data_IF_286753491633
#
_entry.id   IF_286753491633
#
_cell.length_a   1.000
_cell.length_b   1.000
_cell.length_c   1.000
_cell.angle_alpha   90.00
_cell.angle_beta   90.00
_cell.angle_gamma   90.00
#
_symmetry.space_group_name_H-M   'P 1'
#
loop_
_entity.id
_entity.type
_entity.pdbx_description
1 polymer ?
#
# COMPACT_ATOMS: atom_id res chain seq x y z
N UNK A 1 -22.09 18.70 -12.34
CA UNK A 1 -21.78 18.05 -13.48
C UNK A 1 -20.92 18.87 -14.24
N UNK A 2 -19.81 18.16 -14.81
CA UNK A 2 -18.16 18.89 -15.41
C UNK A 2 -18.46 18.16 -16.98
N UNK A 3 -19.47 18.50 -17.47
CA UNK A 3 -19.21 18.22 -18.81
C UNK A 3 -18.12 18.15 -19.72
N UNK A 4 -17.35 17.59 -20.10
CA UNK A 4 -15.52 17.73 -21.24
C UNK A 4 -16.25 16.87 -22.34
N UNK A 5 -16.48 17.28 -23.93
CA UNK A 5 -16.63 16.85 -25.25
C UNK A 5 -15.35 15.60 -24.94
N UNK A 6 -15.94 14.53 -25.96
CA UNK A 6 -15.57 13.51 -26.74
C UNK A 6 -15.92 13.78 -28.10
N UNK A 7 -14.64 12.86 -28.60
CA UNK A 7 -14.90 13.04 -30.00
C UNK A 7 -16.14 11.18 -30.39
N UNK A 8 -16.54 11.19 -31.27
CA UNK A 8 -17.68 10.28 -31.63
C UNK A 8 -16.13 9.10 -31.93
N UNK A 9 -15.26 9.03 -32.70
CA UNK A 9 -14.55 7.86 -33.21
C UNK A 9 -13.53 7.76 -31.71
N UNK A 10 -13.52 8.26 -30.47
CA UNK A 10 -12.83 7.96 -29.54
C UNK A 10 -13.74 6.47 -28.71
N UNK A 11 -14.76 6.21 -28.98
CA UNK A 11 -15.67 5.44 -28.71
C UNK A 11 -15.32 3.88 -29.29
N UNK A 12 -14.84 2.69 -28.84
CA UNK A 12 -14.43 1.88 -29.80
C UNK A 12 -15.66 0.40 -29.74
N UNK A 13 -16.25 0.15 -30.84
CA UNK A 13 -17.15 -0.66 -30.98
C UNK A 13 -16.89 -2.08 -30.60
N UNK A 14 -18.38 -2.32 -30.08
CA UNK A 14 -17.88 -4.07 -30.01
C UNK A 14 -17.52 -4.12 -28.00
N UNK A 15 -16.81 -3.09 -27.62
CA UNK A 15 -16.66 -3.02 -25.95
C UNK A 15 -17.57 -2.06 -25.32
N UNK A 16 -17.49 -2.43 -23.94
CA UNK A 16 -18.34 -1.84 -22.70
C UNK A 16 -18.01 -0.50 -22.56
N UNK A 17 -18.61 0.89 -22.57
CA UNK A 17 -18.68 1.95 -22.36
C UNK A 17 -18.04 2.18 -20.59
N UNK A 18 -17.11 2.62 -20.38
CA UNK A 18 -16.61 3.24 -19.36
C UNK A 18 -16.80 3.95 -18.74
N UNK A 19 -17.54 4.47 -19.06
CA UNK A 19 -18.47 5.76 -18.09
C UNK A 19 -19.46 6.24 -19.04
N UNK A 20 -20.72 6.45 -18.55
CA UNK A 20 -22.46 6.91 -18.98
C UNK A 20 -21.94 8.26 -20.11
N UNK A 21 -22.43 8.31 -21.56
CA UNK A 21 -22.39 9.12 -22.22
C UNK A 21 -23.43 9.77 -21.95
N UNK A 22 -23.45 11.56 -22.76
CA UNK A 22 -23.98 12.53 -22.44
C UNK A 22 -24.35 13.72 -23.78
N UNK A 23 -25.55 14.17 -23.67
CA UNK A 23 -25.32 15.20 -24.58
C UNK A 23 -25.39 16.44 -23.56
N UNK A 24 -25.11 17.63 -24.47
CA UNK A 24 -24.82 18.66 -24.42
C UNK A 24 -25.32 19.64 -23.30
N UNK A 25 -27.03 19.28 -22.67
CA UNK A 25 -27.74 19.52 -21.77
C UNK A 25 -27.29 18.77 -20.75
N UNK A 26 -26.83 17.59 -20.64
CA UNK A 26 -26.60 16.92 -19.49
C UNK A 26 -27.26 15.53 -19.55
N UNK A 27 -28.06 15.29 -21.00
CA UNK A 27 -29.22 14.06 -20.63
C UNK A 27 -28.10 12.50 -21.20
N UNK A 28 -28.43 11.98 -20.47
CA UNK A 28 -27.84 10.54 -20.67
C UNK A 28 -28.53 10.03 -22.18
N UNK A 29 -27.26 9.71 -23.04
CA UNK A 29 -27.18 9.20 -24.00
C UNK A 29 -26.95 7.40 -23.83
N UNK A 30 -26.43 7.12 -22.68
CA UNK A 30 -25.72 5.64 -23.02
C UNK A 30 -24.92 5.54 -20.98
N UNK A 31 -25.82 4.12 -20.95
CA UNK A 31 -25.14 4.03 -19.32
C UNK A 31 -23.85 3.49 -19.27
N UNK A 32 -22.76 3.40 -18.55
CA UNK A 32 -21.88 2.85 -17.89
C UNK A 32 -21.89 1.36 -18.40
N UNK A 33 -21.06 0.57 -18.81
CA UNK A 33 -21.11 -1.15 -19.36
C UNK A 33 -22.21 -1.07 -21.24
N UNK A 34 -23.09 -0.52 -21.16
CA UNK A 34 -23.80 -0.28 -22.46
C UNK A 34 -22.60 -0.44 -23.46
N UNK A 35 -22.69 -1.63 -24.92
CA UNK A 35 -22.18 -1.84 -25.78
C UNK A 35 -22.66 -1.75 -27.09
N UNK A 36 -21.60 -0.42 -27.35
CA UNK A 36 -22.08 -0.04 -28.92
C UNK A 36 -21.67 -0.85 -30.20
N UNK A 37 -23.03 -1.53 -30.63
CA UNK A 37 -22.43 -2.48 -31.38
C UNK A 37 -21.90 -2.29 -33.23
N UNK A 38 -21.93 -1.20 -33.55
CA UNK A 38 -21.85 -0.22 -34.41
C UNK A 38 -21.81 1.12 -34.34
N UNK A 39 -21.26 1.62 -35.86
CA UNK A 39 -21.16 2.94 -36.03
C UNK A 39 -22.31 3.91 -36.19
N UNK A 40 -23.17 3.08 -36.80
CA UNK A 40 -24.28 3.73 -36.99
C UNK A 40 -25.57 3.68 -35.82
N UNK A 41 -24.97 2.81 -34.45
CA UNK A 41 -25.71 2.65 -33.74
C UNK A 41 -25.31 4.27 -32.51
N UNK A 42 -24.42 4.50 -32.54
CA UNK A 42 -23.88 5.56 -32.37
C UNK A 42 -24.27 6.59 -33.08
N UNK A 43 -24.50 7.10 -33.83
CA UNK A 43 -24.54 7.99 -34.80
C UNK A 43 -26.30 8.46 -34.89
N UNK A 44 -27.18 7.73 -34.61
CA UNK A 44 -28.80 7.43 -33.96
C UNK A 44 -28.23 8.02 -32.68
N UNK A 45 -27.73 7.57 -31.91
CA UNK A 45 -28.09 7.85 -30.37
C UNK A 45 -27.36 9.83 -30.12
N UNK A 46 -26.48 9.94 -31.00
CA UNK A 46 -25.65 11.47 -30.83
C UNK A 46 -27.20 12.06 -32.13
N UNK A 47 -27.97 11.73 -32.75
CA UNK A 47 -28.26 12.95 -33.48
C UNK A 47 -27.95 13.54 -34.61
N UNK A 48 -28.25 14.42 -34.76
CA UNK A 48 -27.77 15.37 -35.60
C UNK A 48 -26.88 16.28 -34.66
N UNK A 49 -26.29 16.20 -33.63
CA UNK A 49 -25.52 16.81 -32.72
C UNK A 49 -24.37 15.85 -32.67
N UNK A 50 -23.16 16.99 -33.03
CA UNK A 50 -22.18 16.34 -33.31
C UNK A 50 -21.09 16.20 -32.12
N UNK A 51 -21.29 16.20 -31.23
CA UNK A 51 -20.47 16.19 -29.89
C UNK A 51 -21.37 15.49 -28.74
N UNK A 52 -20.57 14.31 -28.22
CA UNK A 52 -20.89 13.48 -26.99
C UNK A 52 -20.20 14.40 -25.67
N UNK A 53 -20.45 13.98 -24.80
CA UNK A 53 -20.09 14.59 -23.26
C UNK A 53 -19.77 13.69 -22.12
N UNK A 54 -18.96 13.45 -21.65
CA UNK A 54 -18.93 12.79 -20.51
C UNK A 54 -18.56 13.89 -18.92
N UNK A 55 -19.44 13.36 -18.06
CA UNK A 55 -19.29 14.10 -16.54
C UNK A 55 -18.49 13.59 -15.78
N UNK A 56 -17.35 14.48 -15.70
CA UNK A 56 -16.39 14.43 -15.37
C UNK A 56 -16.24 13.83 -13.72
N UNK A 57 -16.92 14.58 -13.40
CA UNK A 57 -17.02 14.87 -11.62
C UNK A 57 -17.56 13.12 -11.70
N UNK A 58 -18.76 12.17 -12.30
CA UNK A 58 -19.05 11.18 -12.17
C UNK A 58 -18.00 9.46 -12.97
N UNK A 59 -16.60 9.95 -13.02
CA UNK A 59 -15.72 9.27 -13.28
C UNK A 59 -14.68 9.31 -12.80
N UNK A 60 -14.11 8.58 -11.93
CA UNK A 60 -12.88 8.89 -11.37
C UNK A 60 -11.34 8.61 -12.51
N UNK A 61 -11.60 7.47 -12.71
CA UNK A 61 -10.91 7.13 -13.68
C UNK A 61 -10.63 7.71 -15.23
N UNK A 62 -11.65 8.70 -16.11
CA UNK A 62 -11.72 9.64 -16.69
C UNK A 62 -10.86 11.10 -16.47
N UNK A 63 -11.13 11.41 -15.43
CA UNK A 63 -10.43 12.39 -14.56
C UNK A 63 -9.02 12.31 -14.28
N UNK A 64 -8.48 10.42 -14.07
CA UNK A 64 -7.09 10.81 -13.93
C UNK A 64 -5.77 10.75 -15.05
N UNK A 65 -7.29 10.00 -15.60
CA UNK A 65 -6.36 9.52 -17.32
C UNK A 65 -6.26 11.29 -17.70
N UNK A 66 -7.54 11.86 -17.49
CA UNK A 66 -7.43 13.26 -18.46
C UNK A 66 -6.05 14.42 -18.26
N UNK A 67 -5.90 14.45 -16.38
CA UNK A 67 -5.18 14.78 -15.70
C UNK A 67 -3.85 14.54 -15.73
N UNK A 68 -3.70 13.10 -16.06
CA UNK A 68 -2.14 12.72 -16.48
C UNK A 68 -1.26 12.92 -17.36
N UNK A 69 -2.96 13.01 -18.92
CA UNK A 69 -2.26 13.49 -19.84
C UNK A 69 -2.11 14.82 -20.47
N UNK A 70 -2.67 16.04 -19.40
CA UNK A 70 -2.45 17.13 -19.66
C UNK A 70 -1.28 17.45 -18.31
N UNK A 71 -1.10 16.75 -17.83
CA UNK A 71 0.37 17.03 -17.19
C UNK A 71 1.72 16.42 -17.63
N UNK A 72 1.54 15.23 -18.63
CA UNK A 72 2.51 15.04 -19.67
C UNK A 72 2.83 16.21 -21.03
N UNK A 73 1.91 16.38 -21.00
CA UNK A 73 1.65 17.64 -22.14
C UNK A 73 2.75 18.99 -21.83
N UNK A 74 2.28 19.26 -20.54
CA UNK A 74 2.65 20.32 -19.82
C UNK A 74 4.23 19.67 -19.73
N UNK A 75 4.84 18.82 -19.08
CA UNK A 75 5.94 18.41 -18.86
C UNK A 75 6.68 18.43 -20.25
N UNK A 76 6.24 17.92 -21.35
CA UNK A 76 6.72 17.90 -22.48
C UNK A 76 6.91 18.97 -23.22
N UNK A 77 6.66 20.18 -22.64
CA UNK A 77 6.81 21.72 -23.24
C UNK A 77 6.04 22.03 -24.41
N UNK A 78 5.14 21.62 -24.68
CA UNK A 78 4.14 21.48 -25.79
C UNK A 78 3.19 22.66 -25.84
N UNK A 79 3.27 23.66 -27.00
CA UNK A 79 2.36 24.76 -27.14
C UNK A 79 1.15 24.84 -26.53
N UNK A 80 0.74 26.04 -25.52
CA UNK A 80 -0.53 25.89 -25.28
C UNK A 80 -1.74 25.78 -25.77
N UNK A 81 -1.62 25.99 -27.30
CA UNK A 81 -2.91 25.37 -28.48
C UNK A 81 -2.70 24.10 -28.62
N UNK A 82 -1.63 23.18 -28.65
CA UNK A 82 -1.64 21.93 -28.72
C UNK A 82 -2.27 21.37 -27.15
N UNK A 83 -2.14 22.10 -25.89
CA UNK A 83 -2.66 21.44 -25.18
C UNK A 83 -4.32 21.59 -24.73
N UNK A 84 -4.54 22.75 -25.59
CA UNK A 84 -6.22 23.07 -25.83
C UNK A 84 -7.15 22.33 -26.51
N UNK A 85 -6.29 21.38 -27.91
CA UNK A 85 -6.69 21.23 -28.43
C UNK A 85 -6.83 19.22 -28.25
N UNK A 86 -6.09 18.67 -27.13
CA UNK A 86 -6.35 17.80 -26.42
C UNK A 86 -8.03 16.77 -26.43
N UNK A 87 -7.84 15.70 -27.82
CA UNK A 87 -8.98 14.94 -27.78
C UNK A 87 -8.90 13.99 -26.71
N UNK A 88 -10.00 13.50 -25.63
CA UNK A 88 -9.99 12.63 -24.82
C UNK A 88 -10.81 11.55 -25.48
N UNK A 89 -10.26 10.47 -24.81
CA UNK A 89 -11.05 8.86 -25.03
C UNK A 89 -11.64 8.80 -23.96
N UNK A 90 -12.68 8.13 -23.72
CA UNK A 90 -13.62 7.54 -22.44
C UNK A 90 -13.20 6.10 -22.00
N UNK A 91 -11.91 6.07 -22.82
CA UNK A 91 -10.99 4.50 -22.37
C UNK A 91 -9.44 5.05 -22.17
N UNK A 92 -9.24 6.04 -22.12
CA UNK A 92 -8.43 6.76 -21.48
C UNK A 92 -7.60 6.64 -20.01
N UNK A 93 -8.81 6.38 -19.57
CA UNK A 93 -8.85 5.61 -17.61
C UNK A 93 -8.44 4.16 -18.38
N UNK A 94 -8.31 3.45 -19.23
CA UNK A 94 -8.12 2.40 -19.42
C UNK A 94 -6.63 2.01 -20.75
N UNK A 95 -6.43 3.01 -21.34
CA UNK A 95 -5.61 3.07 -22.05
C UNK A 95 -4.12 3.85 -21.72
N UNK A 96 -3.44 3.69 -20.80
CA UNK A 96 -1.87 3.20 -21.21
C UNK A 96 -1.65 2.71 -22.31
N UNK A 97 -1.76 2.69 -23.41
CA UNK A 97 -1.44 1.68 -24.57
C UNK A 97 -0.24 1.69 -24.91
N UNK A 98 0.76 0.78 -24.80
CA UNK A 98 1.97 0.65 -25.25
C UNK A 98 2.83 1.37 -24.78
N UNK A 99 2.81 1.96 -23.32
CA UNK A 99 3.75 2.03 -22.09
C UNK A 99 3.97 0.62 -21.89
N UNK A 100 4.36 0.32 -21.69
CA UNK A 100 4.81 -1.27 -21.03
C UNK A 100 3.96 -0.78 -19.57
N UNK A 101 3.15 -2.38 -19.40
CA UNK A 101 2.24 -2.66 -19.05
C UNK A 101 3.08 -2.24 -17.50
N UNK A 102 2.37 -0.91 -16.80
CA UNK A 102 3.33 -0.88 -15.57
C UNK A 102 2.79 -2.02 -14.82
N UNK A 103 3.76 -2.63 -14.29
CA UNK A 103 3.69 -4.40 -13.52
C UNK A 103 3.65 -3.96 -12.24
N UNK A 104 2.71 -2.67 -11.63
CA UNK A 104 2.94 -2.37 -10.57
C UNK A 104 1.35 -2.29 -10.12
N UNK A 105 1.20 -2.65 -8.97
CA UNK A 105 -0.48 -2.85 -8.89
C UNK A 105 -0.84 -1.24 -8.39
N UNK A 106 -2.26 -0.74 -8.76
CA UNK A 106 -2.94 0.07 -8.08
C UNK A 106 -2.60 -0.85 -6.37
N UNK A 107 -2.30 0.15 -5.52
CA UNK A 107 -1.40 0.01 -4.36
C UNK A 107 -3.26 0.55 -3.49
N UNK A 108 -4.25 1.48 -4.16
CA UNK A 108 -5.20 1.53 -3.67
C UNK A 108 -6.31 0.66 -3.96
N UNK A 109 -6.12 -0.04 -5.38
CA UNK A 109 -7.27 -0.88 -5.50
C UNK A 109 -6.77 -2.33 -4.75
N UNK A 110 -5.48 -2.94 -4.18
CA UNK A 110 -5.58 -3.39 -3.92
C UNK A 110 -5.67 -3.46 -2.17
N UNK A 111 -6.00 -1.98 -1.46
CA UNK A 111 -6.47 -1.97 0.16
C UNK A 111 -8.20 -1.91 -0.69
N UNK A 112 -8.59 -1.64 -1.13
CA UNK A 112 -10.15 -2.37 -1.34
C UNK A 112 -10.73 -2.89 -1.58
N UNK A 113 -9.98 -4.03 -2.39
CA UNK A 113 -9.99 -5.23 -2.38
C UNK A 113 -9.87 -6.01 -1.16
N UNK A 114 -8.45 -5.80 -0.22
CA UNK A 114 -8.02 -6.39 1.23
C UNK A 114 -9.41 -5.85 1.83
N UNK A 115 -10.28 -4.51 1.88
CA UNK A 115 -11.30 -3.78 2.39
C UNK A 115 -12.34 -4.82 2.36
N UNK A 116 -12.85 -4.96 0.84
CA UNK A 116 -13.76 -6.23 0.75
C UNK A 116 -13.91 -6.84 0.95
N UNK A 117 -12.91 -8.30 1.09
CA UNK A 117 -12.63 -9.24 1.63
C UNK A 117 -12.42 -9.70 2.60
N UNK A 118 -12.13 -8.93 4.30
CA UNK A 118 -11.86 -8.51 5.27
C UNK A 118 -13.65 -8.57 6.33
N UNK A 119 -14.56 -7.72 5.02
CA UNK A 119 -16.27 -7.50 5.21
C UNK A 119 -16.71 -8.40 5.30
N UNK A 120 -16.17 -9.01 4.00
CA UNK A 120 -17.31 -10.06 3.71
C UNK A 120 -17.08 -11.71 3.92
N UNK A 121 -17.46 -11.93 5.16
CA UNK A 121 -17.02 -13.10 6.07
C UNK A 121 -18.52 -13.82 5.54
N UNK A 122 -19.10 -14.26 4.19
CA UNK A 122 -19.81 -14.99 4.00
C UNK A 122 -19.26 -15.95 3.04
N UNK A 123 -19.09 -17.01 3.27
CA UNK A 123 -19.36 -18.04 2.62
C UNK A 123 -17.31 -18.32 1.64
N UNK A 124 -18.29 -19.12 0.64
CA UNK A 124 -17.03 -19.43 -0.39
C UNK A 124 -16.47 -18.79 -1.53
N UNK A 125 -16.41 -17.64 -1.05
CA UNK A 125 -15.54 -16.50 -1.90
C UNK A 125 -14.42 -15.74 -1.11
N UNK A 126 -14.39 -16.41 0.11
CA UNK A 126 -13.21 -15.85 1.37
C UNK A 126 -11.78 -16.11 0.49
N UNK A 127 -11.75 -17.65 0.51
CA UNK A 127 -10.09 -18.32 0.28
C UNK A 127 -9.95 -18.06 -0.85
N UNK A 128 -10.78 -17.88 -1.95
CA UNK A 128 -9.68 -17.61 -3.46
C UNK A 128 -9.83 -16.04 -3.55
N UNK A 129 -10.12 -15.31 -2.65
CA UNK A 129 -9.98 -13.62 -2.56
C UNK A 129 -8.64 -13.36 -1.51
N UNK A 130 -8.77 -14.30 -0.21
CA UNK A 130 -7.31 -14.42 0.29
C UNK A 130 -6.07 -14.77 -0.60
N UNK A 131 -6.41 -15.95 -1.16
CA UNK A 131 -5.39 -16.44 -2.20
C UNK A 131 -4.92 -15.06 -3.34
N UNK A 132 -5.43 -14.75 -3.86
CA UNK A 132 -5.32 -13.46 -4.78
C UNK A 132 -4.70 -12.47 -3.83
N UNK A 133 -5.35 -12.13 -2.93
CA UNK A 133 -4.33 -10.96 -2.14
C UNK A 133 -3.05 -10.93 -1.68
N UNK A 134 -2.79 -12.67 -1.44
CA UNK A 134 -1.78 -13.35 -1.00
C UNK A 134 -0.66 -13.20 -2.05
N UNK A 135 -0.87 -13.78 -3.23
CA UNK A 135 -0.62 -14.25 -4.53
C UNK A 135 0.14 -13.05 -5.42
N UNK A 136 -0.81 -11.47 -4.89
CA UNK A 136 -0.23 -10.43 -5.35
C UNK A 136 0.12 -9.51 -4.68
N UNK A 137 0.44 -9.43 -3.09
CA UNK A 137 1.30 -8.89 -2.10
C UNK A 137 2.92 -9.81 -2.66
N UNK A 138 2.90 -10.96 -2.46
CA UNK A 138 4.16 -12.24 -2.77
C UNK A 138 5.19 -11.40 -3.67
N UNK A 139 3.97 -11.38 -4.88
CA UNK A 139 4.60 -11.01 -5.95
C UNK A 139 5.47 -9.47 -6.55
N UNK A 140 4.63 -8.56 -5.71
CA UNK A 140 5.12 -7.34 -5.70
C UNK A 140 6.08 -7.59 -4.78
N UNK A 141 6.18 -8.02 -3.16
CA UNK A 141 7.23 -8.02 -2.34
C UNK A 141 8.87 -9.30 -2.85
N UNK A 142 8.51 -9.58 -4.03
CA UNK A 142 9.78 -10.47 -4.56
C UNK A 142 10.20 -9.44 -5.68
N UNK A 143 9.30 -9.20 -6.02
CA UNK A 143 9.97 -8.21 -7.23
C UNK A 143 10.83 -6.82 -7.14
N UNK A 144 9.85 -6.24 -5.81
CA UNK A 144 10.16 -4.76 -5.71
C UNK A 144 10.31 -4.57 -4.44
N UNK A 145 11.00 -5.17 -3.03
CA UNK A 145 10.83 -5.18 -1.87
C UNK A 145 10.33 -3.76 -1.13
N UNK A 146 11.62 -2.74 -1.61
CA UNK A 146 11.50 -1.09 -1.18
C UNK A 146 10.38 -0.92 -1.15
N UNK A 147 10.01 -0.98 -2.65
CA UNK A 147 8.63 -0.31 -3.31
C UNK A 147 7.48 -1.03 -2.14
N UNK A 148 7.24 -1.95 -2.45
CA UNK A 148 6.27 -2.50 -1.72
C UNK A 148 5.85 -1.93 0.05
N UNK A 149 7.28 -2.17 0.56
CA UNK A 149 7.08 -1.54 1.31
C UNK A 149 7.02 0.00 1.87
N UNK A 150 7.64 0.70 1.23
CA UNK A 150 6.97 1.94 0.80
C UNK A 150 5.62 2.59 0.53
N UNK A 151 4.83 1.55 -0.23
CA UNK A 151 3.60 1.64 -0.63
C UNK A 151 2.82 1.69 0.73
N UNK A 152 3.22 0.38 1.28
CA UNK A 152 2.19 -0.16 2.55
C UNK A 152 1.91 0.77 3.33
N UNK A 153 3.10 1.57 3.81
CA UNK A 153 3.66 2.07 4.93
C UNK A 153 2.99 3.60 4.94
N UNK A 154 3.36 4.23 3.61
CA UNK A 154 3.05 5.39 3.13
C UNK A 154 1.13 5.45 2.99
N UNK A 155 0.18 4.25 2.62
CA UNK A 155 -1.03 4.16 2.79
C UNK A 155 -1.30 4.03 4.42
N UNK A 156 -0.51 3.40 5.33
CA UNK A 156 -0.95 3.14 6.34
C UNK A 156 -0.33 3.94 7.47
N UNK A 157 0.17 5.31 6.90
CA UNK A 157 0.79 6.80 7.55
C UNK A 157 -0.25 7.77 7.15
N UNK A 158 -0.90 7.48 5.68
CA UNK A 158 -1.69 8.60 5.74
C UNK A 158 -3.56 8.13 5.51
N UNK A 159 -3.65 7.54 5.59
CA UNK A 159 -5.39 6.53 5.49
C UNK A 159 -5.70 6.19 6.31
N UNK A 160 -6.66 6.45 7.29
CA UNK A 160 -7.59 5.83 8.39
C UNK A 160 -8.73 5.12 7.98
N UNK A 161 -9.02 5.82 6.78
CA UNK A 161 -10.26 5.33 6.07
C UNK A 161 -9.58 3.21 5.63
N UNK A 162 -10.57 2.58 5.75
CA UNK A 162 -9.53 0.90 5.60
C UNK A 162 -8.63 0.59 6.55
N UNK A 163 -8.23 1.36 7.85
CA UNK A 163 -7.40 0.89 8.90
C UNK A 163 -7.28 -0.58 8.34
N UNK A 164 -8.32 -1.58 9.05
CA UNK A 164 -8.16 -2.46 8.71
C UNK A 164 -7.19 -3.46 7.79
N UNK A 165 -7.91 -3.26 6.65
CA UNK A 165 -7.36 -3.98 5.51
C UNK A 165 -5.46 -3.49 5.39
N UNK A 166 -5.27 -1.87 5.43
CA UNK A 166 -4.00 -1.63 5.04
C UNK A 166 -2.77 -2.03 6.07
N UNK A 167 -3.48 -2.10 7.39
CA UNK A 167 -2.96 -2.76 8.69
C UNK A 167 -2.44 -4.45 8.60
N UNK A 168 -3.32 -5.35 7.71
CA UNK A 168 -3.12 -6.34 7.63
C UNK A 168 -2.14 -6.38 6.22
N UNK A 169 -2.27 -6.20 5.59
CA UNK A 169 -1.80 -5.74 3.77
C UNK A 169 0.27 -5.81 4.78
N UNK A 170 0.41 -4.73 5.52
CA UNK A 170 1.51 -3.95 5.86
C UNK A 170 2.46 -4.98 6.97
N UNK A 171 1.39 -5.67 7.80
CA UNK A 171 2.01 -6.73 8.75
C UNK A 171 2.22 -7.91 7.96
N UNK A 172 1.49 -8.23 6.82
CA UNK A 172 1.59 -9.63 6.09
C UNK A 172 2.93 -8.84 5.12
N UNK A 173 3.20 -7.93 4.56
CA UNK A 173 5.11 -7.74 4.24
C UNK A 173 6.28 -7.71 4.73
N UNK A 174 5.65 -7.13 6.11
CA UNK A 174 6.62 -7.14 7.37
C UNK A 174 7.16 -8.95 7.37
N UNK A 175 5.91 -9.04 7.55
CA UNK A 175 6.61 -10.99 7.97
C UNK A 175 7.09 -11.32 7.22
N UNK A 176 6.43 -11.07 5.65
CA UNK A 176 6.85 -11.81 4.67
C UNK A 176 8.31 -12.07 4.23
N UNK A 177 8.59 -10.63 4.37
CA UNK A 177 10.66 -9.89 4.16
C UNK A 177 11.19 -10.90 5.90
N UNK A 178 10.59 -10.92 6.84
CA UNK A 178 11.48 -10.95 8.09
C UNK A 178 11.63 -13.00 7.81
N UNK A 179 10.49 -13.60 7.88
CA UNK A 179 10.16 -15.12 7.39
C UNK A 179 11.19 -15.18 6.38
N UNK A 180 11.09 -14.92 5.08
CA UNK A 180 11.90 -15.54 4.33
C UNK A 180 13.37 -15.49 3.86
N UNK A 181 13.54 -13.51 4.20
CA UNK A 181 14.74 -13.09 3.53
C UNK A 181 15.86 -13.64 4.68
N UNK A 182 15.03 -13.24 6.18
CA UNK A 182 16.34 -13.28 7.84
C UNK A 182 16.00 -14.68 8.37
N UNK A 183 14.74 -15.10 8.78
CA UNK A 183 14.48 -16.31 9.14
C UNK A 183 14.56 -17.46 8.24
N UNK A 184 14.46 -17.90 7.11
CA UNK A 184 14.76 -18.46 6.12
C UNK A 184 13.65 -19.83 6.27
N UNK A 185 12.46 -19.65 6.95
CA UNK A 185 11.82 -20.58 6.61
C UNK A 185 11.19 -20.79 5.58
N UNK A 186 10.37 -22.27 5.43
CA UNK A 186 9.99 -22.99 4.24
C UNK A 186 8.89 -22.44 3.42
N UNK A 187 8.51 -22.67 2.75
CA UNK A 187 8.20 -21.84 1.78
C UNK A 187 6.15 -21.61 2.36
N UNK A 188 6.08 -23.07 2.95
CA UNK A 188 4.54 -23.83 3.42
C UNK A 188 4.05 -22.67 4.82
N UNK A 189 5.38 -22.49 5.63
CA UNK A 189 5.13 -22.06 6.78
C UNK A 189 5.28 -20.23 6.54
N UNK A 190 5.76 -19.56 5.57
CA UNK A 190 5.54 -18.14 4.56
C UNK A 190 4.23 -18.18 4.28
N UNK A 191 3.64 -18.94 3.42
CA UNK A 191 2.10 -18.68 3.50
C UNK A 191 1.42 -19.35 4.49
N UNK A 192 1.51 -19.93 5.77
CA UNK A 192 0.29 -19.76 6.43
C UNK A 192 0.56 -18.97 7.06
N UNK A 193 1.87 -18.60 7.41
CA UNK A 193 2.23 -16.90 8.50
C UNK A 193 1.58 -15.51 7.44
N UNK A 194 1.12 -16.18 5.73
CA UNK A 194 1.08 -14.46 5.09
C UNK A 194 -0.59 -14.95 5.66
N UNK A 195 -1.19 -15.83 5.22
CA UNK A 195 -2.54 -16.23 5.13
C UNK A 195 -3.54 -15.38 6.85
N UNK A 196 -2.34 -15.89 7.47
CA UNK A 196 -2.71 -15.62 9.44
C UNK A 196 -2.11 -13.81 9.84
N UNK A 197 -1.65 -13.68 9.04
CA UNK A 197 -1.11 -11.72 8.98
C UNK A 197 -2.39 -11.17 8.62
N UNK A 198 -2.84 -11.46 7.36
CA UNK A 198 -3.89 -11.00 6.78
C UNK A 198 -5.61 -11.02 7.55
N UNK A 199 -5.62 -11.97 7.99
CA UNK A 199 -6.93 -12.84 8.50
C UNK A 199 -6.82 -12.59 10.00
N UNK A 200 -5.99 -12.16 10.87
CA UNK A 200 -5.99 -12.30 12.49
C UNK A 200 -7.00 -11.41 13.06
N UNK A 201 -7.18 -10.33 12.25
CA UNK A 201 -8.42 -9.42 13.17
C UNK A 201 -9.31 -9.60 12.45
N UNK A 202 -9.98 -11.03 11.63
CA UNK A 202 -11.25 -10.92 10.95
C UNK A 202 -12.43 -10.90 11.57
N UNK A 203 -11.98 -11.18 12.92
CA UNK A 203 -13.29 -11.29 14.13
C UNK A 203 -13.58 -9.95 14.52
N UNK A 204 -12.73 -9.19 14.29
CA UNK A 204 -12.82 -7.60 14.68
C UNK A 204 -12.64 -6.61 13.81
N UNK A 205 -12.60 -6.96 12.47
CA UNK A 205 -12.55 -5.96 11.31
C UNK A 205 -13.34 -4.20 11.27
N UNK A 206 -14.53 -4.81 11.50
CA UNK A 206 -15.48 -3.47 11.85
C UNK A 206 -14.91 -2.29 12.98
N UNK A 207 -14.99 -2.92 14.14
CA UNK A 207 -14.70 -2.49 15.51
C UNK A 207 -13.15 -2.11 15.43
N UNK A 208 -12.13 -2.86 14.49
CA UNK A 208 -11.12 -2.11 14.36
C UNK A 208 -11.13 -0.94 13.30
N UNK A 209 -11.59 -0.45 11.95
CA UNK A 209 -11.74 0.28 11.42
C UNK A 209 -12.72 1.81 12.67
N UNK A 210 -13.41 1.31 12.98
CA UNK A 210 -14.41 2.34 13.89
C UNK A 210 -13.36 2.85 15.03
N UNK A 211 -12.19 1.66 16.15
CA UNK A 211 -11.29 2.45 16.52
C UNK A 211 -10.45 3.31 16.72
N UNK A 212 -9.89 2.87 15.22
CA UNK A 212 -9.30 3.93 14.41
C UNK A 212 -9.16 5.31 14.44
N UNK A 213 -11.08 5.64 13.65
CA UNK A 213 -11.87 6.98 13.68
C UNK A 213 -12.48 7.94 15.10
N UNK A 214 -12.44 6.83 16.14
CA UNK A 214 -12.68 6.68 17.61
C UNK A 214 -12.11 7.93 18.47
N UNK A 215 -12.27 9.06 18.77
CA UNK A 215 -11.48 9.56 19.60
C UNK A 215 -11.64 9.35 20.63
N UNK A 216 -12.43 9.04 21.25
CA UNK A 216 -12.74 8.48 23.00
C UNK A 216 -12.20 6.96 23.28
N UNK A 217 -11.51 6.93 24.26
CA UNK A 217 -11.36 5.57 24.78
C UNK A 217 -12.33 4.34 24.25
N UNK A 218 -12.06 3.28 24.15
CA UNK A 218 -12.21 2.05 24.21
C UNK A 218 -13.48 1.72 25.44
N UNK A 219 -14.73 1.44 25.34
CA UNK A 219 -15.27 1.14 26.36
C UNK A 219 -15.25 -0.44 26.58
N UNK A 220 -15.43 -0.64 27.73
CA UNK A 220 -16.04 -2.01 28.72
C UNK A 220 -15.92 -3.17 27.37
N UNK A 221 -17.16 -3.05 26.27
CA UNK A 221 -17.57 -3.91 25.82
C UNK A 221 -16.36 -3.95 24.51
N UNK A 222 -16.06 -3.02 23.89
CA UNK A 222 -15.36 -2.76 22.95
C UNK A 222 -13.33 -3.87 23.41
N UNK A 223 -13.63 -3.35 24.88
CA UNK A 223 -12.34 -3.77 25.52
C UNK A 223 -11.86 -5.78 25.25
N UNK A 224 -13.21 -6.27 25.82
CA UNK A 224 -14.16 -7.49 25.81
C UNK A 224 -13.60 -8.10 24.33
N UNK A 225 -14.03 -7.23 23.11
CA UNK A 225 -14.15 -7.52 22.00
C UNK A 225 -12.92 -8.05 21.68
N UNK A 226 -12.20 -6.81 21.61
CA UNK A 226 -10.61 -6.70 21.34
C UNK A 226 -9.72 -8.09 22.31
N UNK A 227 -10.43 -8.02 23.64
CA UNK A 227 -9.54 -9.36 23.60
C UNK A 227 -9.54 -11.06 23.34
N UNK A 228 -11.08 -10.94 23.25
CA UNK A 228 -12.15 -12.30 22.94
C UNK A 228 -11.85 -12.36 20.92
N UNK A 229 -11.31 -10.96 20.42
CA UNK A 229 -11.13 -11.72 18.74
C UNK A 229 -10.29 -12.87 17.92
N UNK A 230 -9.03 -12.84 18.85
CA UNK A 230 -8.27 -14.16 18.40
C UNK A 230 -9.05 -15.51 18.49
N UNK A 231 -9.64 -15.62 19.36
CA UNK A 231 -10.46 -16.96 19.48
C UNK A 231 -11.97 -16.47 18.46
N UNK A 232 -12.44 -15.84 18.97
CA UNK A 232 -13.36 -15.42 17.15
C UNK A 232 -12.91 -15.66 15.84
N UNK A 233 -11.73 -14.89 15.64
CA UNK A 233 -11.34 -15.06 14.49
C UNK A 233 -11.17 -16.15 14.21
N UNK A 234 -10.67 -17.06 14.65
CA UNK A 234 -10.38 -19.04 14.46
C UNK A 234 -11.76 -19.52 14.36
N UNK A 235 -12.98 -19.83 14.88
CA UNK A 235 -13.89 -19.83 14.78
C UNK A 235 -14.45 -19.23 13.73
N UNK A 236 -14.74 -17.74 13.07
CA UNK A 236 -14.59 -17.47 11.67
C UNK A 236 -14.54 -18.31 10.39
N UNK A 237 -12.78 -17.88 10.66
CA UNK A 237 -12.08 -18.74 9.63
C UNK A 237 -12.09 -20.06 9.66
N UNK A 238 -12.32 -20.74 10.47
CA UNK A 238 -13.10 -22.48 10.04
C UNK A 238 -14.50 -22.77 9.92
N UNK A 239 -15.39 -21.50 9.92
CA UNK A 239 -16.93 -21.47 9.43
C UNK A 239 -16.34 -21.19 8.29
N UNK A 240 -15.66 -20.49 7.43
CA UNK A 240 -15.35 -19.97 6.08
C UNK A 240 -13.99 -21.72 5.23
N UNK A 241 -14.23 -22.32 6.11
CA UNK A 241 -13.51 -23.68 5.44
C UNK A 241 -11.84 -23.79 5.84
N UNK A 242 -11.50 -22.84 6.34
CA UNK A 242 -9.99 -22.72 6.75
C UNK A 242 -9.47 -24.14 7.68
N UNK A 243 -8.62 -25.04 7.26
CA UNK A 243 -8.41 -26.15 8.28
C UNK A 243 -7.04 -26.37 8.55
N UNK A 244 -5.87 -24.77 8.07
CA UNK A 244 -4.56 -25.36 8.08
C UNK A 244 -4.25 -24.62 9.56
N UNK A 245 -3.80 -26.05 10.02
CA UNK A 245 -3.07 -25.77 11.34
C UNK A 245 -2.43 -24.82 11.51
N UNK A 246 -1.42 -24.51 10.80
CA UNK A 246 -0.53 -23.38 11.42
C UNK A 246 -1.04 -21.82 11.02
N UNK A 247 -1.62 -21.64 9.71
CA UNK A 247 -2.87 -20.40 9.87
C UNK A 247 -3.46 -20.68 11.37
N UNK A 248 -4.09 -21.61 11.34
CA UNK A 248 -5.35 -21.41 12.62
C UNK A 248 -4.57 -21.08 14.33
N UNK A 249 -3.58 -21.77 14.22
CA UNK A 249 -2.67 -21.80 15.15
C UNK A 249 -2.16 -20.13 15.26
N UNK A 250 -1.62 -19.55 14.34
CA UNK A 250 -0.71 -18.52 14.67
C UNK A 250 -1.84 -17.15 14.82
N UNK A 251 -3.37 -17.27 13.91
CA UNK A 251 -4.04 -16.53 14.62
C UNK A 251 -4.95 -16.52 16.05
N UNK A 252 -4.69 -17.70 16.25
CA UNK A 252 -5.17 -17.60 17.99
C UNK A 252 -4.04 -17.37 18.72
N UNK A 253 -2.83 -17.54 18.60
CA UNK A 253 -1.47 -17.27 19.10
C UNK A 253 -0.93 -15.65 19.21
N UNK A 254 -1.08 -14.86 18.56
CA UNK A 254 -1.14 -13.76 17.65
C UNK A 254 -0.85 -12.75 19.19
N UNK A 255 -1.75 -13.37 19.99
CA UNK A 255 -2.16 -12.25 21.02
C UNK A 255 -0.86 -12.77 22.16
N UNK A 256 -0.15 -13.61 22.26
CA UNK A 256 0.08 -14.25 23.70
C UNK A 256 1.68 -13.74 23.86
N UNK A 257 1.93 -13.54 24.74
CA UNK A 257 2.75 -12.63 26.16
C UNK A 257 3.99 -13.80 26.65
N UNK A 258 3.80 -14.77 26.02
CA UNK A 258 5.01 -15.55 26.74
C UNK A 258 6.38 -15.22 26.28
N UNK A 259 6.90 -14.31 26.87
CA UNK A 259 8.54 -14.55 26.20
C UNK A 259 9.46 -15.19 25.87
N UNK A 260 10.52 -15.47 25.57
CA UNK A 260 11.55 -16.36 24.98
C UNK A 260 12.13 -16.87 23.75
N UNK A 261 13.21 -17.48 23.64
CA UNK A 261 13.09 -17.91 22.54
C UNK A 261 12.67 -18.39 21.16
N UNK A 262 12.46 -18.15 20.02
CA UNK A 262 11.57 -18.93 18.94
C UNK A 262 11.77 -20.29 18.94
N UNK A 263 12.71 -20.78 18.90
CA UNK A 263 13.58 -22.15 19.02
C UNK A 263 12.39 -23.09 20.08
N UNK A 264 11.99 -22.46 21.27
CA UNK A 264 11.14 -23.29 22.35
C UNK A 264 9.91 -23.04 22.06
N UNK A 265 9.38 -22.71 20.84
CA UNK A 265 8.25 -22.95 20.31
C UNK A 265 8.23 -23.86 19.25
N UNK A 266 6.59 -24.18 19.08
CA UNK A 266 5.70 -24.64 18.07
C UNK A 266 5.85 -23.51 16.70
N UNK A 267 5.74 -24.94 15.27
CA UNK A 267 5.71 -23.63 14.70
C UNK A 267 5.11 -22.66 14.39
N UNK A 268 3.28 -23.31 14.74
CA UNK A 268 2.36 -21.80 14.96
C UNK A 268 2.61 -21.03 15.70
N UNK A 269 3.15 -21.30 17.15
CA UNK A 269 3.51 -20.08 18.05
C UNK A 269 4.91 -19.16 17.62
N UNK A 270 5.66 -20.00 16.92
CA UNK A 270 7.19 -19.02 16.06
C UNK A 270 6.13 -18.15 15.15
N UNK A 271 5.42 -18.92 14.35
CA UNK A 271 4.43 -17.35 13.10
C UNK A 271 3.41 -16.33 13.82
N UNK A 272 3.20 -16.76 15.09
CA UNK A 272 2.38 -16.05 16.16
C UNK A 272 3.39 -15.00 16.43
N UNK A 273 4.77 -15.50 16.99
CA UNK A 273 5.36 -14.49 17.23
C UNK A 273 5.95 -13.60 16.68
N UNK A 274 6.14 -13.73 15.25
CA UNK A 274 6.71 -12.89 14.56
C UNK A 274 5.19 -12.01 14.11
N UNK A 275 4.04 -12.35 13.73
CA UNK A 275 2.92 -11.53 13.74
C UNK A 275 2.98 -10.46 14.55
N UNK A 276 3.03 -10.86 16.00
CA UNK A 276 2.61 -10.03 17.24
C UNK A 276 3.75 -9.16 16.89
N UNK A 277 5.35 -9.18 16.65
CA UNK A 277 5.88 -8.13 16.85
C UNK A 277 5.98 -7.17 15.41
N UNK A 278 5.22 -7.96 14.25
CA UNK A 278 4.75 -6.98 13.79
C UNK A 278 3.47 -6.25 12.86
N UNK A 279 2.86 -6.25 13.95
CA UNK A 279 1.47 -5.71 14.66
C UNK A 279 2.05 -4.64 15.70
N UNK A 280 2.52 -5.05 16.34
CA UNK A 280 3.01 -3.33 17.76
C UNK A 280 3.90 -2.61 16.88
N UNK A 281 4.90 -3.10 15.62
CA UNK A 281 4.80 -1.79 15.13
C UNK A 281 4.31 -1.34 14.07
N UNK A 282 3.70 -2.27 13.19
CA UNK A 282 2.28 -1.61 12.44
C UNK A 282 1.17 -0.59 12.96
N UNK A 283 1.01 -1.35 14.70
CA UNK A 283 0.22 -0.30 14.86
C UNK A 283 0.83 0.77 15.15
N UNK A 284 1.78 0.97 15.73
CA UNK A 284 2.54 1.91 16.16
C UNK A 284 2.69 3.67 14.87
N UNK A 285 2.66 2.95 13.88
CA UNK A 285 2.93 3.74 12.41
C UNK A 285 2.05 4.48 11.92
N UNK A 286 0.88 3.61 12.42
CA UNK A 286 -0.72 4.17 11.43
C UNK A 286 -1.21 5.35 12.71
N UNK A 287 -1.73 6.03 12.54
CA UNK A 287 -2.36 7.20 12.90
C UNK A 287 -4.07 6.61 13.29
N UNK A 288 -4.31 7.02 14.67
CA UNK A 288 -5.79 6.74 15.12
C UNK A 288 -5.94 8.73 15.03
N UNK A 289 -7.40 8.47 15.50
CA UNK A 289 -8.09 9.73 15.92
C UNK A 289 -7.42 10.10 17.40
N UNK A 290 -7.72 8.85 18.10
CA UNK A 290 -7.29 8.79 19.67
C UNK A 290 -5.70 9.21 19.49
N UNK A 291 -4.88 8.86 18.94
CA UNK A 291 -3.38 8.96 19.03
C UNK A 291 -2.74 9.50 17.89
N UNK A 292 -1.31 10.33 17.90
CA UNK A 292 -1.03 10.27 17.19
C UNK A 292 0.38 9.36 16.48
N UNK A 293 0.52 8.75 15.12
CA UNK A 293 1.75 8.01 14.63
C UNK A 293 2.98 8.36 15.37
N UNK A 294 3.35 7.45 15.96
CA UNK A 294 4.76 7.27 16.30
C UNK A 294 5.84 7.56 15.23
N UNK A 295 7.34 8.03 15.60
CA UNK A 295 8.29 7.89 14.97
C UNK A 295 9.03 6.38 14.68
N UNK A 296 8.97 6.18 12.88
CA UNK A 296 9.21 4.94 12.89
C UNK A 296 10.33 4.01 14.00
N UNK A 297 11.72 4.72 14.98
CA UNK A 297 12.80 4.30 15.36
C UNK A 297 12.18 3.86 16.84
N UNK A 298 11.11 4.76 17.09
CA UNK A 298 10.35 4.48 18.64
C UNK A 298 9.37 3.20 17.87
N UNK A 299 8.76 3.39 17.19
CA UNK A 299 7.95 2.33 17.07
C UNK A 299 8.44 0.86 16.86
N UNK A 300 9.48 0.92 15.93
CA UNK A 300 10.43 -0.33 15.89
C UNK A 300 11.15 -0.71 17.39
N UNK A 301 11.74 0.18 18.18
CA UNK A 301 11.82 -0.09 19.95
C UNK A 301 10.98 -0.85 19.93
N UNK A 302 9.29 -0.79 20.29
CA UNK A 302 8.32 -1.46 20.91
C UNK A 302 8.80 -2.76 20.23
N UNK A 303 9.24 -3.23 19.16
CA UNK A 303 9.03 -4.65 19.39
C UNK A 303 10.48 -5.48 19.26
N UNK A 304 11.45 -4.49 19.47
CA UNK A 304 12.86 -4.94 19.34
C UNK A 304 12.98 -6.13 20.82
N UNK A 305 12.54 -5.29 21.73
CA UNK A 305 12.90 -6.28 23.21
C UNK A 305 10.97 -7.18 23.40
N UNK A 306 11.32 -7.85 24.39
CA UNK A 306 10.10 -8.69 24.59
C UNK A 306 9.55 -8.18 26.36
N UNK A 307 8.83 -9.40 26.51
CA UNK A 307 7.74 -8.97 27.95
C UNK A 307 8.85 -8.96 29.50
N UNK A 308 10.10 -9.05 29.32
CA UNK A 308 11.11 -9.63 30.36
C UNK A 308 12.15 -8.51 29.81
N UNK A 309 12.29 -7.42 28.94
CA UNK A 309 13.40 -7.06 28.51
C UNK A 309 14.26 -6.74 27.72
N UNK A 310 14.48 -8.29 27.18
CA UNK A 310 15.41 -9.12 26.31
C UNK A 310 15.24 -9.15 25.27
N UNK A 311 16.22 -9.04 24.41
CA UNK A 311 15.98 -8.83 22.98
C UNK A 311 14.91 -10.06 21.89
N UNK A 312 14.28 -9.31 21.45
CA UNK A 312 13.39 -10.89 20.77
C UNK A 312 13.73 -11.04 19.67
N UNK A 313 14.01 -12.56 19.32
CA UNK A 313 14.35 -13.05 17.99
C UNK A 313 13.43 -12.16 16.59
N UNK A 314 12.22 -12.46 17.07
CA UNK A 314 10.92 -11.97 16.08
C UNK A 314 11.77 -10.84 15.85
N UNK A 315 11.90 -9.64 16.58
CA UNK A 315 11.46 -8.12 16.39
C UNK A 315 12.99 -8.08 15.93
N UNK A 316 13.84 -8.59 16.56
CA UNK A 316 15.63 -8.89 14.85
C UNK A 316 15.28 -8.65 14.27
N UNK A 317 14.28 -9.71 13.73
CA UNK A 317 13.99 -10.51 12.09
C UNK A 317 13.27 -9.13 11.53
N UNK A 318 12.27 -9.09 12.18
CA UNK A 318 11.75 -7.49 11.35
C UNK A 318 12.83 -6.40 10.99
N UNK A 319 13.41 -5.77 12.02
CA UNK A 319 14.43 -4.65 12.11
C UNK A 319 16.04 -5.06 10.99
N UNK A 320 15.71 -6.30 10.86
CA UNK A 320 16.82 -7.12 9.89
C UNK A 320 16.45 -6.34 8.23
N UNK A 321 14.87 -7.32 8.18
CA UNK A 321 13.89 -7.29 7.16
C UNK A 321 14.05 -5.74 6.70
N UNK A 322 13.12 -4.87 7.10
CA UNK A 322 12.43 -3.89 7.31
C UNK A 322 13.53 -2.42 7.18
N UNK A 323 14.66 -2.68 8.24
CA UNK A 323 15.36 -1.43 8.25
C UNK A 323 15.06 -0.63 9.72
N UNK A 324 15.79 0.11 10.32
CA UNK A 324 15.10 0.91 11.26
C UNK A 324 14.52 2.06 10.69
N UNK A 325 14.88 2.84 10.11
CA UNK A 325 14.45 3.28 8.77
C UNK A 325 13.86 3.18 7.69
N UNK A 326 12.88 2.91 7.84
CA UNK A 326 11.60 1.50 6.75
C UNK A 326 11.53 2.63 5.71
N UNK A 327 11.50 1.67 4.09
CA UNK A 327 10.72 2.70 2.75
C UNK A 327 9.78 3.18 3.33
N UNK A 328 9.34 4.47 2.60
CA UNK A 328 8.24 5.05 2.65
C UNK A 328 8.39 5.72 4.73
N UNK A 329 9.20 6.37 5.21
CA UNK A 329 9.45 6.78 6.26
C UNK A 329 9.98 7.82 6.36
N UNK A 330 9.66 8.72 7.20
CA UNK A 330 10.40 10.06 7.04
C UNK A 330 11.65 10.45 7.91
N UNK A 331 12.95 10.93 7.28
CA UNK A 331 13.98 10.99 8.27
C UNK A 331 14.31 12.88 7.94
N UNK A 332 15.25 13.22 8.89
CA UNK A 332 15.51 14.10 8.91
C UNK A 332 17.52 14.14 8.91
N UNK A 333 18.08 14.88 7.85
CA UNK A 333 19.48 14.52 7.78
C UNK A 333 20.24 15.79 8.55
N UNK A 334 21.89 15.89 8.55
CA UNK A 334 21.95 16.67 9.38
C UNK A 334 22.19 17.50 8.56
N UNK A 335 22.06 18.22 7.48
CA UNK A 335 21.84 19.35 6.48
C UNK A 335 20.67 19.94 6.77
N UNK A 336 19.92 19.55 7.65
CA UNK A 336 18.39 19.75 8.22
C UNK A 336 17.28 19.61 6.91
N UNK A 337 18.00 18.75 5.90
CA UNK A 337 16.52 18.29 4.95
C UNK A 337 15.97 17.50 5.81
N UNK A 338 14.40 17.12 5.07
CA UNK A 338 13.86 16.11 5.23
C UNK A 338 13.68 15.49 4.11
N UNK A 339 13.96 14.17 4.03
CA UNK A 339 13.96 13.17 2.97
C UNK A 339 12.82 12.10 3.66
N UNK A 340 12.42 11.49 2.43
CA UNK A 340 11.49 10.12 2.62
C UNK A 340 12.74 8.97 2.52
N UNK A 341 12.45 8.18 2.93
CA UNK A 341 13.66 6.88 3.20
C UNK A 341 12.97 6.14 1.43
N UNK A 342 13.71 6.09 0.76
CA UNK A 342 13.34 4.75 -0.79
C UNK A 342 13.86 3.57 -0.82
N UNK A 343 14.62 3.41 -0.22
CA UNK A 343 15.56 2.09 -0.10
C UNK A 343 15.81 1.79 1.22
N UNK A 344 16.65 0.17 1.40
CA UNK A 344 17.13 0.37 2.63
C UNK A 344 18.69 -0.21 1.89
N UNK A 345 19.42 0.34 3.14
CA UNK A 345 20.88 0.11 3.09
C UNK A 345 21.35 -1.42 3.46
N UNK A 346 22.87 -1.80 3.44
CA UNK A 346 23.45 -3.15 3.66
C UNK A 346 23.70 -2.74 5.10
N UNK A 347 23.61 -1.26 5.85
CA UNK A 347 23.11 -1.02 6.92
C UNK A 347 21.84 -0.90 7.52
N UNK A 348 21.26 -0.90 8.67
CA UNK A 348 19.72 -0.72 8.80
C UNK A 348 19.39 0.63 9.50
N UNK A 349 20.72 1.35 9.21
CA UNK A 349 20.30 2.94 10.07
C UNK A 349 20.66 3.56 8.74
N UNK A 350 21.35 3.39 7.29
CA UNK A 350 21.90 4.24 6.76
C UNK A 350 21.04 4.00 5.07
N UNK A 351 19.90 4.22 4.86
CA UNK A 351 19.13 3.75 3.61
C UNK A 351 19.43 4.75 2.98
N UNK A 352 18.95 4.43 1.73
CA UNK A 352 18.76 5.96 0.56
C UNK A 352 17.59 6.48 0.61
N UNK A 353 17.75 7.91 0.49
CA UNK A 353 16.48 8.63 0.75
C UNK A 353 16.34 10.07 -0.75
N UNK A 354 15.20 9.74 -0.64
CA UNK A 354 15.16 11.24 -1.18
C UNK A 354 14.18 12.66 -0.33
N UNK A 355 15.26 13.54 -1.00
CA UNK A 355 15.04 14.87 -0.46
C UNK A 355 13.33 15.21 -0.96
N UNK A 356 12.55 15.91 0.33
CA UNK A 356 11.17 16.66 -0.02
C UNK A 356 11.40 18.04 0.15
N UNK A 357 11.66 18.10 1.28
CA UNK A 357 12.07 19.75 1.94
C UNK A 357 13.68 20.06 2.09
N UNK A 358 14.18 20.95 1.22
CA UNK A 358 15.45 21.50 1.29
C UNK A 358 16.12 22.34 2.63
N UNK A 359 16.94 22.73 2.94
CA UNK A 359 18.05 22.80 3.94
C UNK A 359 17.30 24.50 4.61
N UNK A 360 16.39 24.82 3.68
CA UNK A 360 15.93 25.77 3.43
C UNK A 360 14.54 26.18 4.14
N UNK A 361 14.08 24.85 4.22
CA UNK A 361 12.21 24.93 4.52
C UNK A 361 11.10 24.66 3.78
N UNK A 362 12.12 25.09 2.00
CA UNK A 362 10.92 24.53 0.97
C UNK A 362 11.04 23.21 0.61
N UNK A 363 9.83 23.28 -0.38
CA UNK A 363 9.61 21.68 -0.79
C UNK A 363 10.33 21.81 -2.33
N UNK A 364 10.86 20.78 -2.22
CA UNK A 364 11.49 20.19 -3.55
C UNK A 364 10.89 20.08 -5.21
N UNK A 365 11.08 20.67 -5.76
CA UNK A 365 10.22 20.48 -7.51
C UNK A 365 10.44 19.03 -7.47
N UNK A 366 11.90 18.54 -7.26
CA UNK A 366 12.44 16.87 -8.04
C UNK A 366 12.87 16.73 -6.89
N UNK A 367 12.31 15.29 -6.19
CA UNK A 367 13.10 14.46 -5.14
C UNK A 367 14.77 14.57 -5.65
N UNK A 368 15.41 14.83 -4.63
CA UNK A 368 17.15 15.02 -4.88
C UNK A 368 17.35 13.91 -4.09
N UNK A 369 18.16 13.02 -4.54
CA UNK A 369 18.80 11.30 -3.75
C UNK A 369 20.37 11.81 -2.97
N UNK A 370 19.81 11.22 -1.85
CA UNK A 370 20.95 11.16 -0.81
C UNK A 370 21.72 10.36 -0.37
N UNK A 371 22.63 9.62 -0.03
CA UNK A 371 22.91 8.49 0.59
C UNK A 371 23.46 8.82 1.70
N UNK A 372 22.88 8.31 2.97
CA UNK A 372 22.86 8.39 3.96
C UNK A 372 24.10 7.77 4.62
N UNK A 373 24.94 6.51 4.05
CA UNK A 373 26.21 6.17 4.65
C UNK A 373 27.39 7.49 4.73
N UNK A 374 26.91 8.76 3.65
CA UNK A 374 28.04 9.53 3.63
C UNK A 374 27.50 10.70 4.67
N UNK A 375 28.80 10.62 6.06
CA UNK A 375 28.40 11.86 6.63
C UNK A 375 27.73 12.88 6.69
N UNK A 376 27.81 13.27 5.53
CA UNK A 376 27.67 14.42 5.10
C UNK A 376 26.02 14.71 4.92
N UNK A 377 25.79 13.44 5.12
CA UNK A 377 24.20 13.20 4.79
C UNK A 377 23.33 12.21 5.72
N UNK A 378 24.05 11.82 6.61
CA UNK A 378 23.78 11.16 7.93
C UNK A 378 22.56 11.50 8.60
N UNK A 379 21.58 10.43 8.61
CA UNK A 379 20.10 10.84 9.50
C UNK A 379 20.53 11.14 10.84
N UNK A 380 19.96 12.35 11.57
CA UNK A 380 20.03 13.29 12.96
C UNK A 380 18.34 12.74 13.54
N UNK A 381 17.57 12.19 13.07
CA UNK A 381 16.09 12.04 13.31
C UNK A 381 15.13 11.57 12.49
N UNK A 382 14.32 10.34 12.95
CA UNK A 382 13.02 10.12 12.50
C UNK A 382 11.95 11.32 12.57
N UNK A 383 11.27 11.42 11.21
CA UNK A 383 10.26 12.29 11.28
C UNK A 383 8.72 11.93 11.44
N UNK A 384 7.54 11.64 12.03
CA UNK A 384 6.39 11.31 11.99
C UNK A 384 5.61 11.66 10.70
N UNK A 385 5.14 10.82 10.25
CA UNK A 385 4.02 11.40 8.87
C UNK A 385 3.26 12.41 8.93
N UNK A 386 2.69 13.02 10.35
CA UNK A 386 2.07 13.96 10.49
C UNK A 386 2.50 15.52 10.70
N UNK A 387 4.17 15.35 10.60
CA UNK A 387 4.83 16.68 11.11
C UNK A 387 5.62 17.02 9.29
N UNK A 388 5.23 16.20 8.70
CA UNK A 388 6.01 16.21 6.85
C UNK A 388 4.15 16.63 6.07
N UNK A 389 4.09 17.88 5.93
CA UNK A 389 2.81 18.70 5.53
C UNK A 389 3.71 18.87 3.41
N UNK A 390 3.68 17.49 3.20
CA UNK A 390 4.38 17.88 1.31
C UNK A 390 3.40 17.05 0.65
N UNK A 391 2.75 17.54 -0.44
CA UNK A 391 1.67 16.75 -1.30
C UNK A 391 2.85 16.02 -2.15
N UNK A 392 3.07 15.33 -2.25
CA UNK A 392 4.29 14.11 -2.93
C UNK A 392 3.50 12.77 -3.95
N UNK A 393 3.94 13.50 -5.30
CA UNK A 393 3.41 11.79 -6.09
C UNK A 393 3.80 10.62 -5.97
N UNK A 394 3.48 9.82 -5.08
CA UNK A 394 3.55 8.13 -4.69
C UNK A 394 4.54 7.85 -6.07
N UNK A 395 3.82 7.70 -6.86
CA UNK A 395 4.12 6.70 -8.44
C UNK A 395 5.43 7.06 -8.62
N UNK A 396 5.95 8.82 -8.45
CA UNK A 396 6.95 8.93 -8.57
C UNK A 396 8.10 8.63 -8.12
N UNK A 397 7.65 8.55 -6.51
CA UNK A 397 8.78 8.00 -5.64
C UNK A 397 9.22 6.43 -5.81
N UNK A 398 7.74 5.48 -5.97
CA UNK A 398 8.04 4.18 -6.19
C UNK A 398 8.42 3.98 -7.31
N UNK A 399 8.75 4.76 -8.37
CA UNK A 399 9.55 4.76 -9.59
C UNK A 399 11.02 4.48 -8.78
N UNK A 400 11.63 5.27 -7.94
CA UNK A 400 12.92 5.98 -7.74
C UNK A 400 13.15 4.73 -6.90
N UNK A 401 12.04 3.46 -5.86
CA UNK A 401 12.44 2.56 -5.60
C UNK A 401 13.18 1.31 -6.58
N UNK A 402 12.92 1.60 -7.72
CA UNK A 402 13.16 0.35 -9.02
C UNK A 402 15.08 0.91 -9.56
N UNK A 403 15.00 2.41 -9.94
CA UNK A 403 16.16 2.99 -10.32
C UNK A 403 17.48 2.51 -9.84
N UNK A 404 17.60 2.52 -8.39
CA UNK A 404 18.65 2.38 -7.64
C UNK A 404 18.96 0.39 -8.11
N UNK A 405 19.81 0.47 -7.92
CA UNK A 405 20.25 -1.13 -7.96
C UNK A 405 20.54 -1.39 -6.42
N UNK A 406 20.05 -2.77 -6.85
CA UNK A 406 20.46 -3.58 -5.07
C UNK A 406 22.04 -3.80 -4.57
N UNK A 407 22.32 -2.81 -3.58
CA UNK A 407 23.53 -3.35 -3.13
C UNK A 407 24.29 -4.45 -2.91
N UNK A 408 23.59 -5.66 -2.88
CA UNK A 408 23.42 -6.94 -2.82
C UNK A 408 24.35 -7.02 -3.79
N UNK A 409 23.96 -6.48 -4.88
CA UNK A 409 24.79 -6.76 -6.61
C UNK A 409 26.11 -6.14 -6.53
N UNK A 410 26.61 -5.64 -6.03
CA UNK A 410 27.84 -4.71 -6.00
C UNK A 410 28.93 -5.40 -5.15
N UNK A 411 29.11 -6.41 -4.36
CA UNK A 411 29.60 -7.06 -3.66
C UNK A 411 30.34 -7.96 -4.68
N UNK A 412 29.85 -8.32 -6.26
CA UNK A 412 30.69 -8.74 -7.01
C UNK A 412 31.64 -8.39 -7.59
N UNK A 413 31.94 -6.92 -7.78
CA UNK A 413 32.51 -6.14 -8.66
C UNK A 413 33.66 -5.80 -7.77
N UNK A 414 34.23 -5.87 -6.80
CA UNK A 414 35.50 -5.72 -5.89
C UNK A 414 36.54 -6.56 -5.66
N UNK A 415 36.65 -7.52 -6.87
CA UNK A 415 37.86 -8.05 -6.79
C UNK A 415 37.96 -8.48 -8.77
N UNK A 416 38.59 -7.67 -9.03
CA UNK A 416 39.92 -7.26 -9.74
C UNK A 416 40.59 -6.29 -9.90
N UNK A 417 41.26 -6.47 -8.93
CA UNK A 417 43.04 -5.71 -9.39
C UNK A 417 43.78 -6.31 -7.60
#
# INVERSE_FOLDING_TARGET
MNLVPINIDAIIIGHPLPCPLRDEGGVLLANQGFMVHSRQELEVMVGRRSQIYIDASQSDNFRRGYVNRLNNLVLADRALGQIAEVQVSPYDGKRSVAAEVSDEPEWLDLQSQAHAMLRDTRGESFLPRLERLQNELERHTLRNPDGTLFAVIHLAGNEINHYSATHAMLVCVICSLAARDILKWPPAHVSAMCSAALSMNIGMTELQDRLAVQKSPPTQEQLSRIDGHAAGSVELLQKMGVSNELWLQAVLNHRGNAPGPLAARSDGQRIARLIQRADMFAARLSPRASRAPESPSTAMQSCYFDENRQIDEAGVAIIKAVGIYSPGTFVKLVTNEIAVVIKRGLNTTMPRVAVLINRHGMVTGEPILRDTSLAEFRIVASVPHKDVKVNHNLDRLLALTRQMPTERSWSGLKRSN
#
